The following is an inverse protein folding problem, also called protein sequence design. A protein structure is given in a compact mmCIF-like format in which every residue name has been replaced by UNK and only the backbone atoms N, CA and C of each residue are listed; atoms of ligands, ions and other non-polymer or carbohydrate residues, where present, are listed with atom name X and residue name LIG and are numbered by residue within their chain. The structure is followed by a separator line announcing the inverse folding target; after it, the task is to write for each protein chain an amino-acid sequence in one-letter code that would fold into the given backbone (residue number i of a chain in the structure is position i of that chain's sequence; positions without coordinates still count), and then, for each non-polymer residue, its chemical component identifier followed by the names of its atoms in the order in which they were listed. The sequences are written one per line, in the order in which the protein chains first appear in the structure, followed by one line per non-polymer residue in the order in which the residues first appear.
data_IF_037992127588
#
_entry.id   IF_037992127588
#
_cell.length_a   1.000
_cell.length_b   1.000
_cell.length_c   1.000
_cell.angle_alpha   90.00
_cell.angle_beta   90.00
_cell.angle_gamma   90.00
#
_symmetry.space_group_name_H-M   'P 1'
#
loop_
_entity.id
_entity.type
_entity.pdbx_description
1 polymer ?
#
# COMPACT_ATOMS: atom_id res chain seq x y z
N UNK A 1 -0.04 -4.99 -10.21
CA UNK A 1 0.01 -4.86 -8.56
C UNK A 1 -1.40 -5.31 -7.72
N UNK A 2 -0.91 -5.95 -6.45
CA UNK A 2 -1.98 -6.45 -5.35
C UNK A 2 -1.51 -5.77 -3.99
N UNK A 3 -2.93 -5.53 -3.42
CA UNK A 3 -2.84 -4.48 -2.29
C UNK A 3 -3.63 -5.53 -1.10
N UNK A 4 -2.83 -5.70 -0.38
CA UNK A 4 -3.35 -6.50 0.92
C UNK A 4 -2.89 -5.58 2.14
N UNK A 5 -3.93 -5.89 3.60
CA UNK A 5 -3.82 -5.55 4.63
C UNK A 5 -3.11 -6.77 5.29
N UNK A 6 -1.96 -6.62 5.65
CA UNK A 6 -0.90 -7.59 6.37
C UNK A 6 -0.65 -7.05 7.88
N UNK A 7 -0.50 -8.11 9.02
CA UNK A 7 -0.23 -7.82 10.38
C UNK A 7 1.36 -8.25 10.43
N UNK A 8 2.02 -7.71 11.18
CA UNK A 8 3.68 -7.97 11.84
C UNK A 8 3.40 -9.20 12.32
N UNK A 9 3.70 -10.48 11.80
CA UNK A 9 4.19 -11.88 12.60
C UNK A 9 5.36 -12.19 13.01
N UNK A 10 5.90 -11.09 13.73
CA UNK A 10 7.14 -10.90 14.52
C UNK A 10 6.94 -11.65 16.02
N UNK A 11 7.76 -12.68 16.53
CA UNK A 11 7.63 -13.02 17.85
C UNK A 11 7.43 -11.92 18.65
N UNK A 12 6.32 -11.90 19.70
CA UNK A 12 6.46 -11.42 20.64
C UNK A 12 5.51 -10.06 20.57
N UNK A 13 4.99 -10.10 19.00
CA UNK A 13 3.92 -8.94 18.50
C UNK A 13 2.61 -8.47 19.26
N UNK A 14 2.21 -9.49 19.64
CA UNK A 14 0.54 -10.04 20.31
C UNK A 14 0.73 -8.85 21.85
N UNK A 15 -0.55 -8.09 21.74
CA UNK A 15 -1.25 -8.44 21.08
C UNK A 15 -1.62 -7.02 19.74
N UNK A 16 -0.69 -6.08 20.55
CA UNK A 16 -0.94 -4.88 19.39
C UNK A 16 0.08 -4.96 17.94
N UNK A 17 -0.32 -6.00 17.17
CA UNK A 17 0.83 -6.24 15.93
C UNK A 17 0.72 -4.63 15.05
N UNK A 18 1.52 -4.16 14.67
CA UNK A 18 1.02 -3.01 13.20
C UNK A 18 0.69 -3.47 12.35
N UNK A 19 -0.15 -2.84 11.38
CA UNK A 19 -0.75 -3.23 10.29
C UNK A 19 -0.48 -2.42 9.44
N UNK A 20 -0.06 -2.77 7.92
CA UNK A 20 0.76 -2.54 6.80
C UNK A 20 -0.57 -3.18 5.85
N UNK A 21 -0.07 -1.96 4.99
CA UNK A 21 -0.93 -2.46 3.25
C UNK A 21 0.61 -2.95 2.78
N UNK A 22 0.39 -4.07 2.66
CA UNK A 22 1.29 -4.61 0.95
C UNK A 22 0.96 -4.23 -0.06
N UNK A 23 2.04 -4.00 -0.85
CA UNK A 23 1.64 -3.16 -2.34
C UNK A 23 2.73 -4.03 -3.27
N UNK A 24 2.45 -4.83 -3.80
CA UNK A 24 3.35 -5.72 -4.30
C UNK A 24 3.20 -6.08 -5.80
N UNK A 25 3.93 -6.22 -6.75
CA UNK A 25 4.67 -6.65 -8.27
C UNK A 25 4.38 -5.19 -9.05
N UNK A 26 4.03 -5.69 -10.42
CA UNK A 26 4.31 -4.47 -11.41
C UNK A 26 3.17 -3.27 -11.10
N UNK A 27 3.33 -2.12 -11.04
CA UNK A 27 2.90 -0.93 -11.73
C UNK A 27 2.02 -0.80 -12.69
N UNK A 28 0.80 -1.62 -12.75
CA UNK A 28 0.16 -1.48 -14.16
C UNK A 28 -1.19 0.53 -14.37
N UNK A 29 -1.77 0.18 -15.24
CA UNK A 29 -2.83 1.04 -15.99
C UNK A 29 -3.93 1.23 -14.37
N UNK A 30 -4.24 0.10 -13.81
CA UNK A 30 -5.31 -0.24 -13.31
C UNK A 30 -4.76 0.07 -11.56
N UNK A 31 -3.75 0.19 -11.23
CA UNK A 31 -3.00 -0.20 -9.92
C UNK A 31 -3.40 1.27 -9.27
N UNK A 32 -3.63 2.77 -9.92
CA UNK A 32 -4.59 3.72 -8.64
C UNK A 32 -6.01 3.36 -8.79
N UNK A 33 -6.68 2.98 -9.85
CA UNK A 33 -7.81 2.02 -9.31
C UNK A 33 -7.99 1.66 -7.95
N UNK A 34 -6.93 0.29 -7.52
CA UNK A 34 -7.08 -0.81 -7.29
C UNK A 34 -6.49 -0.08 -5.76
N UNK A 35 -6.02 0.64 -5.41
CA UNK A 35 -5.38 1.06 -4.67
C UNK A 35 -6.95 2.54 -3.66
N UNK A 36 -7.09 2.73 -4.71
CA UNK A 36 -8.70 3.89 -4.63
C UNK A 36 -9.39 3.09 -3.58
N UNK A 37 -9.78 1.38 -4.67
CA UNK A 37 -10.56 0.71 -3.84
C UNK A 37 -10.52 0.67 -2.18
N UNK A 38 -9.17 -0.31 -2.11
CA UNK A 38 -8.64 -0.49 -0.68
C UNK A 38 -8.55 0.82 0.09
N UNK A 39 -8.14 1.92 0.13
CA UNK A 39 -8.29 2.83 1.03
C UNK A 39 -10.21 3.03 1.32
N UNK A 40 -10.89 3.06 0.13
CA UNK A 40 -12.11 3.05 0.66
C UNK A 40 -12.63 2.25 1.61
N UNK A 41 -12.36 1.10 1.31
CA UNK A 41 -12.38 -0.30 2.47
C UNK A 41 -12.25 -0.15 3.97
N UNK A 42 -10.64 0.64 4.21
CA UNK A 42 -9.97 1.06 5.24
C UNK A 42 -10.64 2.21 5.80
N UNK A 43 -11.89 3.28 4.95
CA UNK A 43 -12.21 4.45 5.74
C UNK A 43 -11.83 4.82 6.33
N UNK A 44 -11.35 5.40 7.30
CA UNK A 44 -10.25 6.24 8.29
C UNK A 44 -9.20 6.03 8.91
N UNK A 45 -8.97 4.46 8.40
CA UNK A 45 -7.80 3.44 9.26
C UNK A 45 -6.55 4.02 7.97
N UNK A 46 -5.81 4.68 8.66
CA UNK A 46 -4.38 4.91 7.92
C UNK A 46 -3.65 3.96 8.30
N UNK A 47 -3.20 3.34 7.53
CA UNK A 47 -2.42 1.91 7.17
C UNK A 47 -0.78 2.90 6.48
N UNK A 48 0.47 2.59 7.08
CA UNK A 48 1.62 2.74 6.08
C UNK A 48 1.24 1.94 4.57
N UNK A 49 1.88 2.30 4.14
CA UNK A 49 1.86 1.23 2.71
C UNK A 49 3.58 1.01 2.47
N UNK A 50 3.97 -0.65 2.32
CA UNK A 50 5.08 -0.75 1.96
C UNK A 50 5.28 -1.23 0.62
N UNK A 51 5.70 -0.96 -0.36
CA UNK A 51 5.64 -1.23 -2.01
C UNK A 51 7.28 -2.13 -2.13
N UNK A 52 6.61 -2.79 -2.48
CA UNK A 52 7.48 -4.06 -3.25
C UNK A 52 7.02 -3.98 -5.00
N UNK A 53 8.02 -3.36 -5.70
CA UNK A 53 7.30 -3.45 -6.96
C UNK A 53 8.82 -3.55 -7.63
N UNK A 54 8.75 -4.00 -8.92
CA UNK A 54 9.98 -4.21 -10.48
C UNK A 54 9.72 -2.58 -11.00
N UNK A 55 8.76 -1.73 -11.03
CA UNK A 55 8.17 -0.84 -11.55
C UNK A 55 6.96 -0.61 -12.78
N UNK A 56 6.73 -0.05 -13.98
CA UNK A 56 5.60 -0.39 -14.87
C UNK A 56 5.99 0.72 -15.51
N UNK A 57 4.39 1.12 -15.88
CA UNK A 57 2.92 1.88 -16.16
C UNK A 57 3.97 3.38 -15.22
N UNK A 58 4.75 4.46 -16.00
CA UNK A 58 4.94 5.65 -15.19
C UNK A 58 3.82 6.49 -14.98
N UNK A 59 2.53 7.12 -15.93
CA UNK A 59 1.89 7.40 -15.35
C UNK A 59 0.97 7.22 -14.24
N UNK A 60 0.61 5.54 -14.36
CA UNK A 60 -0.24 4.76 -12.73
C UNK A 60 1.07 5.14 -11.87
N UNK A 61 1.85 5.13 -12.24
CA UNK A 61 3.05 5.49 -10.49
C UNK A 61 3.00 6.90 -10.16
N UNK A 62 2.59 7.79 -11.14
CA UNK A 62 2.69 9.39 -10.91
C UNK A 62 1.25 9.20 -10.19
N UNK A 63 -0.15 8.60 -11.05
CA UNK A 63 -0.98 8.97 -10.19
C UNK A 63 -1.23 7.89 -8.99
N UNK A 64 -0.36 6.72 -8.24
CA UNK A 64 -0.38 6.29 -6.98
C UNK A 64 0.34 7.45 -6.37
N UNK A 65 1.39 7.96 -6.57
CA UNK A 65 1.95 9.43 -5.67
C UNK A 65 0.85 9.94 -5.11
N UNK A 66 0.41 10.72 -6.67
CA UNK A 66 -0.82 11.76 -5.84
C UNK A 66 -2.12 11.06 -4.91
N UNK A 67 -2.31 10.31 -4.95
CA UNK A 67 -3.26 9.40 -3.99
C UNK A 67 -2.37 9.15 -2.70
N UNK A 68 -1.70 8.90 -2.70
CA UNK A 68 -0.42 8.88 -1.52
C UNK A 68 -0.42 9.72 -0.27
N UNK A 69 -0.08 11.25 -1.19
CA UNK A 69 -0.07 12.25 -0.74
C UNK A 69 -1.09 12.99 -0.40
N UNK A 70 -2.43 13.03 -1.32
CA UNK A 70 -3.71 13.43 -1.00
C UNK A 70 -4.70 12.75 0.40
N UNK A 71 -4.21 10.94 0.47
CA UNK A 71 -4.81 10.74 2.04
C UNK A 71 -4.08 11.11 2.95
N UNK A 72 -2.60 11.74 2.76
CA UNK A 72 -1.59 11.58 3.90
C UNK A 72 -0.93 10.72 4.56
N UNK A 73 -0.39 9.89 3.55
CA UNK A 73 -0.06 8.04 3.87
C UNK A 73 1.21 8.05 4.26
N UNK A 74 2.12 7.62 5.44
CA UNK A 74 2.87 7.39 4.66
C UNK A 74 2.99 5.71 4.02
N UNK A 75 4.38 5.95 3.57
CA UNK A 75 4.55 5.18 2.49
C UNK A 75 6.49 4.87 2.06
N UNK A 76 6.57 3.58 2.43
CA UNK A 76 8.19 3.07 2.02
C UNK A 76 8.62 1.94 1.08
N UNK A 77 9.36 2.01 0.50
CA UNK A 77 10.21 0.73 -0.32
C UNK A 77 10.36 -0.59 0.40
N UNK A 78 10.60 -1.60 0.31
CA UNK A 78 10.66 -2.99 0.95
C UNK A 78 9.71 -4.30 0.47
N UNK A 79 10.93 -5.04 1.11
CA UNK A 79 9.93 -6.47 1.15
C UNK A 79 8.87 -6.65 2.20
N UNK A 80 8.20 -8.09 2.14
CA UNK A 80 7.34 -7.62 2.83
C UNK A 80 6.97 -9.38 3.66
#
# INVERSE_FOLDING_TARGET
MRFAVVRSSATGCEPNCPERISAEGAIEAGTPAQLKRMLKKLGRRKLPIIVSSPGGNVDAALQLGRIVRKNKLDIAVGTT
#
